data_IF_503317886588
#
_entry.id   IF_503317886588
#
_cell.length_a   1.000
_cell.length_b   1.000
_cell.length_c   1.000
_cell.angle_alpha   90.00
_cell.angle_beta   90.00
_cell.angle_gamma   90.00
#
_symmetry.space_group_name_H-M   'P 1'
#
loop_
_entity.id
_entity.type
_entity.pdbx_description
1 polymer ?
#
# COMPACT_ATOMS: atom_id res chain seq x y z
N UNK A 1 -3.48 11.46 15.67
CA UNK A 1 -1.43 10.72 15.21
C UNK A 1 -1.39 10.50 13.71
N UNK A 2 -0.15 11.22 13.40
CA UNK A 2 0.13 10.92 11.61
C UNK A 2 1.58 10.87 11.35
N UNK A 3 2.04 10.15 10.46
CA UNK A 3 3.38 9.51 10.14
C UNK A 3 3.40 9.92 8.72
N UNK A 4 4.75 10.57 8.66
CA UNK A 4 5.56 10.92 6.99
C UNK A 4 5.86 9.92 6.82
N UNK A 5 5.31 8.77 5.60
CA UNK A 5 6.12 7.57 4.74
C UNK A 5 6.99 8.39 3.97
N UNK A 6 8.31 7.45 3.73
CA UNK A 6 9.02 7.54 2.73
C UNK A 6 8.38 6.67 1.74
N UNK A 7 7.71 7.83 0.69
CA UNK A 7 7.12 6.80 -0.32
C UNK A 7 8.46 6.96 -1.72
N UNK A 8 8.57 5.60 -2.47
CA UNK A 8 8.85 5.44 -3.96
C UNK A 8 8.50 6.51 -5.03
N UNK A 9 9.66 6.79 -5.96
CA UNK A 9 9.54 7.47 -6.44
C UNK A 9 8.50 7.60 -7.85
N UNK A 10 7.97 6.43 -8.29
CA UNK A 10 6.40 6.39 -8.73
C UNK A 10 5.40 6.69 -7.87
N UNK A 11 5.52 7.03 -6.74
CA UNK A 11 3.76 7.54 -5.52
C UNK A 11 4.53 8.36 -5.39
N UNK A 12 5.44 9.47 -6.08
CA UNK A 12 5.43 11.22 -6.05
C UNK A 12 4.03 11.96 -6.05
N UNK A 13 3.26 11.61 -6.58
CA UNK A 13 1.85 12.02 -6.81
C UNK A 13 1.13 11.43 -5.61
N UNK A 14 1.21 10.62 -4.51
CA UNK A 14 0.29 10.29 -3.53
C UNK A 14 0.70 11.51 -2.49
N UNK A 15 -0.18 11.60 -1.39
CA UNK A 15 0.45 12.64 -0.18
C UNK A 15 1.17 11.56 0.58
N UNK A 16 2.09 11.80 1.13
CA UNK A 16 2.93 11.10 2.29
C UNK A 16 3.03 10.68 3.18
N UNK A 17 1.21 11.16 3.93
CA UNK A 17 0.80 11.39 5.52
C UNK A 17 -0.32 10.76 5.74
N UNK A 18 0.59 9.36 6.38
CA UNK A 18 -0.03 8.43 6.71
C UNK A 18 -0.72 8.29 8.35
N UNK A 19 -2.45 8.68 8.52
CA UNK A 19 -3.31 9.28 9.54
C UNK A 19 -3.70 7.48 10.20
N UNK A 20 -3.12 7.26 11.82
CA UNK A 20 -3.63 6.01 12.50
C UNK A 20 -4.90 5.99 12.23
N UNK A 21 -5.91 6.94 12.30
CA UNK A 21 -6.90 6.72 12.09
C UNK A 21 -7.71 5.87 10.53
N UNK A 22 -6.64 5.97 10.00
CA UNK A 22 -7.05 5.13 8.64
C UNK A 22 -6.59 3.62 8.75
N UNK A 23 -5.89 3.71 9.78
CA UNK A 23 -5.86 2.24 9.82
C UNK A 23 -6.53 1.70 10.56
N UNK A 24 -7.47 2.24 11.30
CA UNK A 24 -8.72 1.54 12.08
C UNK A 24 -9.75 1.17 11.25
N UNK A 25 -10.00 2.56 10.34
CA UNK A 25 -10.86 2.27 8.83
C UNK A 25 -10.80 0.90 7.93
N UNK A 26 -9.13 0.65 7.88
CA UNK A 26 -8.81 -0.56 7.06
C UNK A 26 -8.98 -1.92 7.35
N UNK A 27 -9.54 -2.02 9.02
CA UNK A 27 -9.32 -3.27 9.76
C UNK A 27 -11.16 -3.55 10.02
N UNK A 28 -11.43 -2.63 9.56
CA UNK A 28 -13.39 -2.19 9.61
C UNK A 28 -13.80 -3.13 7.79
N UNK A 29 -13.01 -2.86 7.22
CA UNK A 29 -13.08 -3.85 5.76
C UNK A 29 -12.02 -5.00 5.22
N UNK A 30 -13.34 -6.25 5.69
CA UNK A 30 -12.42 -7.07 5.87
C UNK A 30 -11.81 -7.78 4.34
N UNK A 31 -12.39 -6.80 3.25
CA UNK A 31 -11.91 -7.43 2.12
C UNK A 31 -10.67 -6.66 2.04
N UNK A 32 -10.17 -5.89 2.47
CA UNK A 32 -8.49 -5.33 2.36
C UNK A 32 -7.94 -6.37 3.48
N UNK A 33 -7.96 -6.92 4.02
CA UNK A 33 -6.93 -7.75 4.91
C UNK A 33 -6.95 -9.32 4.33
N UNK A 34 -5.55 -9.02 3.71
CA UNK A 34 -4.32 -10.27 2.93
C UNK A 34 -4.29 -11.39 3.72
N UNK A 35 -4.94 -12.66 3.91
CA UNK A 35 -4.82 -13.93 4.70
C UNK A 35 -2.96 -13.90 4.78
N UNK A 36 -2.50 -14.52 6.16
CA UNK A 36 -0.75 -14.89 6.19
C UNK A 36 -0.54 -16.12 5.13
N UNK A 37 -1.56 -16.76 5.31
CA UNK A 37 -1.24 -18.04 4.17
C UNK A 37 -0.94 -17.55 2.67
N UNK A 38 -1.17 -16.56 2.33
CA UNK A 38 -0.87 -15.66 1.24
C UNK A 38 -0.15 -14.31 0.43
N UNK A 39 0.66 -14.59 1.76
CA UNK A 39 1.52 -13.44 1.95
C UNK A 39 2.60 -14.70 1.31
N UNK A 40 4.08 -13.91 0.46
CA UNK A 40 4.74 -14.52 -0.10
C UNK A 40 6.25 -13.72 0.49
N UNK A 41 7.14 -14.58 1.57
CA UNK A 41 8.06 -13.76 2.08
C UNK A 41 9.90 -14.56 1.80
N UNK A 42 11.10 -14.04 1.33
CA UNK A 42 12.03 -14.27 0.92
C UNK A 42 12.83 -14.92 2.51
N UNK A 43 14.06 -15.28 1.92
CA UNK A 43 14.82 -15.77 3.41
C UNK A 43 15.12 -14.54 4.19
N UNK A 44 14.96 -13.12 3.71
CA UNK A 44 15.58 -12.53 4.88
C UNK A 44 14.10 -11.37 5.05
N UNK A 45 13.27 -12.26 5.29
CA UNK A 45 11.93 -11.73 5.53
C UNK A 45 11.19 -10.72 4.74
N UNK A 46 11.52 -10.34 3.58
CA UNK A 46 11.56 -9.05 2.69
C UNK A 46 9.47 -10.03 2.03
N UNK A 47 8.61 -9.09 2.02
CA UNK A 47 7.74 -9.49 0.77
C UNK A 47 7.83 -9.96 -0.67
N UNK A 48 7.44 -10.73 -0.88
CA UNK A 48 7.78 -10.84 -2.46
C UNK A 48 7.13 -10.28 -3.43
N UNK A 49 7.23 -9.30 -4.29
CA UNK A 49 6.14 -8.65 -5.19
C UNK A 49 5.78 -9.44 -6.01
N UNK A 50 3.99 -9.59 -6.82
CA UNK A 50 3.96 -10.25 -7.32
C UNK A 50 3.52 -8.74 -8.65
N UNK A 51 4.12 -8.29 -9.24
CA UNK A 51 3.95 -7.39 -10.41
C UNK A 51 2.27 -7.48 -11.30
N UNK A 52 2.09 -6.97 -10.59
CA UNK A 52 0.40 -6.79 -10.84
C UNK A 52 -0.08 -5.53 -11.88
N UNK A 53 -0.10 -5.94 -13.18
CA UNK A 53 -0.17 -5.11 -14.73
C UNK A 53 -1.26 -3.72 -14.17
N UNK A 54 -0.65 -2.82 -14.09
CA UNK A 54 -1.95 -1.77 -14.12
C UNK A 54 -2.35 -1.32 -15.75
N UNK A 55 -3.75 -1.71 -15.76
CA UNK A 55 -4.12 -1.88 -17.06
C UNK A 55 -5.08 -0.25 -17.33
N UNK A 56 -5.18 0.28 -16.31
CA UNK A 56 -6.04 1.82 -16.47
C UNK A 56 -5.37 2.75 -15.05
N UNK A 57 -4.85 3.82 -15.91
CA UNK A 57 -4.30 4.25 -15.70
C UNK A 57 -4.47 6.18 -15.96
N UNK A 58 -5.45 6.68 -14.85
CA UNK A 58 -5.55 8.04 -15.00
C UNK A 58 -4.79 8.82 -15.00
N UNK A 59 -4.23 9.77 -15.93
CA UNK A 59 -3.29 10.86 -15.79
C UNK A 59 -3.84 12.00 -15.11
N UNK A 60 -4.29 12.66 -13.66
CA UNK A 60 -4.67 13.91 -13.92
C UNK A 60 -3.69 14.85 -14.01
N UNK A 61 -3.93 15.74 -15.12
CA UNK A 61 -3.27 17.09 -14.87
C UNK A 61 -4.11 18.24 -14.42
N UNK A 62 -2.68 18.85 -13.55
CA UNK A 62 -3.27 19.97 -12.75
C UNK A 62 -3.50 21.29 -13.37
#
# INVERSE_FOLDING_TARGET
MAYKLELLEELSNVHNTFHVSNLKKCLADESLIIPIKELQFDDKLNFVEEPVEIKDQEIKQL
#
